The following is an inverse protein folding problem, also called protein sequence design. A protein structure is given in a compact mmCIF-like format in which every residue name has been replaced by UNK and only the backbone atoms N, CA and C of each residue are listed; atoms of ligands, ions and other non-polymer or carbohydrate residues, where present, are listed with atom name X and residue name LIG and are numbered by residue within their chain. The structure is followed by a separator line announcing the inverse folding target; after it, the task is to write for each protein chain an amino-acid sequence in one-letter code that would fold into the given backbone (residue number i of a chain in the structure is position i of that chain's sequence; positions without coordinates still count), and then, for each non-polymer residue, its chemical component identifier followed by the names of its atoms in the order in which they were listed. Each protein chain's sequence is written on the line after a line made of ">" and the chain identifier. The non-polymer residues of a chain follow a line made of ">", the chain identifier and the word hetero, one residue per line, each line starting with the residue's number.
data_IF_048846236485
#
_entry.id   IF_048846236485
#
_cell.length_a   1.000
_cell.length_b   1.000
_cell.length_c   1.000
_cell.angle_alpha   90.00
_cell.angle_beta   90.00
_cell.angle_gamma   90.00
#
_symmetry.space_group_name_H-M   'P 1'
#
loop_
_entity.id
_entity.type
_entity.pdbx_description
1 polymer ?
#
# COMPACT_ATOMS: atom_id res chain seq x y z
N UNK A 1 -25.67 -3.10 21.18
CA UNK A 1 -24.27 -3.07 21.49
C UNK A 1 -22.71 -2.57 20.20
N UNK A 2 -22.00 -1.22 21.08
CA UNK A 2 -21.54 -0.80 20.83
C UNK A 2 -20.05 -0.94 20.78
N UNK A 3 -19.57 -1.57 19.44
CA UNK A 3 -18.21 -2.38 19.31
C UNK A 3 -17.12 -1.03 18.99
N UNK A 4 -16.64 -0.74 20.00
CA UNK A 4 -15.27 0.54 20.00
C UNK A 4 -14.15 -0.53 19.39
N UNK A 5 -14.34 -0.68 18.47
CA UNK A 5 -12.66 -0.95 17.79
C UNK A 5 -11.74 -0.48 18.06
N UNK A 6 -10.82 -0.45 18.90
CA UNK A 6 -9.57 0.33 18.70
C UNK A 6 -8.99 -0.05 17.34
N UNK A 7 -8.88 0.66 16.60
CA UNK A 7 -7.84 0.37 15.58
C UNK A 7 -6.61 0.92 16.32
N UNK A 8 -5.23 0.24 16.04
CA UNK A 8 -3.95 0.24 16.21
C UNK A 8 -3.41 -1.27 17.27
N UNK A 9 -4.84 -1.79 17.98
CA UNK A 9 -3.99 -2.76 19.12
C UNK A 9 -3.44 -4.43 18.49
N UNK A 10 -4.11 -4.51 17.03
CA UNK A 10 -3.45 -5.95 16.52
C UNK A 10 -2.18 -6.14 15.62
N UNK A 11 -2.40 -4.68 14.67
CA UNK A 11 -1.15 -5.11 13.54
C UNK A 11 0.12 -4.37 14.47
N UNK A 12 -0.30 -3.67 15.55
CA UNK A 12 1.11 -3.47 16.67
C UNK A 12 1.68 -4.52 16.73
N UNK A 13 1.00 -5.76 16.42
CA UNK A 13 2.11 -7.03 17.22
C UNK A 13 3.02 -7.56 16.10
N UNK A 14 2.39 -6.94 15.09
CA UNK A 14 3.74 -7.26 13.71
C UNK A 14 4.78 -6.48 14.48
N UNK A 15 5.15 -5.66 15.45
CA UNK A 15 6.45 -4.49 15.53
C UNK A 15 7.26 -5.25 16.08
N UNK A 16 8.83 -5.47 15.33
CA UNK A 16 9.71 -6.62 15.83
C UNK A 16 9.61 -7.44 15.35
N UNK A 17 8.58 -8.48 14.51
CA UNK A 17 8.24 -9.59 13.76
C UNK A 17 9.62 -9.36 12.53
N UNK A 18 10.00 -10.22 11.86
CA UNK A 18 10.98 -10.59 10.90
C UNK A 18 9.72 -11.39 9.51
N UNK A 19 10.04 -10.46 8.94
CA UNK A 19 8.85 -11.25 7.50
C UNK A 19 9.72 -11.30 6.26
N UNK A 20 9.73 -12.48 6.12
CA UNK A 20 10.27 -12.87 4.55
C UNK A 20 9.64 -12.51 3.26
N UNK A 21 10.26 -12.08 2.54
CA UNK A 21 8.88 -11.46 1.11
C UNK A 21 10.57 -11.31 -0.11
N UNK A 22 9.83 -11.56 -1.25
CA UNK A 22 11.53 -12.32 -2.52
C UNK A 22 12.57 -12.32 -1.86
N UNK A 23 12.54 -13.33 -0.63
CA UNK A 23 13.54 -13.93 -1.14
C UNK A 23 14.43 -13.15 0.38
N UNK A 24 14.19 -11.88 0.44
CA UNK A 24 14.39 -11.00 1.88
C UNK A 24 13.74 -10.76 3.32
N UNK A 25 14.61 -10.72 4.29
CA UNK A 25 14.26 -10.63 5.73
C UNK A 25 13.91 -9.22 6.08
N UNK A 26 13.04 -8.87 6.22
CA UNK A 26 12.37 -7.77 6.66
C UNK A 26 12.47 -7.69 8.00
N UNK A 27 12.69 -6.41 9.04
CA UNK A 27 12.28 -6.33 10.79
C UNK A 27 11.48 -5.66 10.34
N UNK A 28 10.23 -5.48 10.81
CA UNK A 28 8.99 -4.35 11.18
C UNK A 28 9.23 -3.20 12.14
N UNK A 29 9.51 -2.08 12.40
CA UNK A 29 9.92 -1.22 13.38
C UNK A 29 8.57 -0.32 13.44
N UNK A 30 8.08 -0.01 12.57
CA UNK A 30 6.59 0.60 13.46
C UNK A 30 5.29 0.91 12.16
N UNK A 31 4.10 1.10 12.37
CA UNK A 31 3.09 1.26 11.63
C UNK A 31 3.31 2.76 11.03
N UNK A 32 2.99 2.93 9.83
CA UNK A 32 3.27 4.24 8.98
C UNK A 32 2.05 4.28 8.79
N UNK A 33 0.74 3.67 8.61
CA UNK A 33 -0.77 3.65 8.19
C UNK A 33 -1.29 2.17 8.73
N UNK A 34 -2.65 2.40 8.55
CA UNK A 34 -3.37 1.66 8.79
C UNK A 34 -5.02 1.79 8.32
N UNK A 35 -5.91 0.76 7.07
CA UNK A 35 -6.36 1.23 6.68
C UNK A 35 -7.30 -0.33 6.39
N UNK A 36 -8.86 0.47 6.85
CA UNK A 36 -9.55 -0.86 6.57
C UNK A 36 -10.71 -0.95 5.53
N UNK A 37 -10.98 -2.27 4.50
CA UNK A 37 -10.66 -2.43 3.46
C UNK A 37 -12.11 -3.23 3.49
N UNK A 38 -13.26 -2.65 4.01
CA UNK A 38 -15.01 -3.18 4.27
C UNK A 38 -15.42 -3.92 2.71
N UNK A 39 -14.96 -3.42 1.99
CA UNK A 39 -15.36 -3.92 -0.03
C UNK A 39 -14.67 -5.60 0.12
N UNK A 40 -13.42 -5.27 0.60
CA UNK A 40 -12.54 -6.67 0.14
C UNK A 40 -12.18 -7.33 1.41
N UNK A 41 -12.93 -6.96 2.54
CA UNK A 41 -12.60 -7.59 3.94
C UNK A 41 -11.23 -7.70 4.41
N UNK A 42 -10.21 -6.79 4.32
CA UNK A 42 -9.23 -6.86 4.24
C UNK A 42 -9.11 -5.26 5.52
N UNK A 43 -7.60 -5.92 6.28
CA UNK A 43 -6.98 -5.03 7.05
C UNK A 43 -5.81 -4.40 6.08
N UNK A 44 -5.69 -3.24 5.91
CA UNK A 44 -4.06 -3.49 5.48
C UNK A 44 -3.35 -2.01 6.87
N UNK A 45 -2.15 -2.63 7.11
CA UNK A 45 -0.96 -2.15 7.51
C UNK A 45 0.10 -1.55 6.82
N UNK A 46 0.37 -0.49 6.64
CA UNK A 46 1.81 -0.18 5.92
C UNK A 46 2.70 0.00 7.12
N UNK A 47 3.90 -0.41 7.32
CA UNK A 47 5.04 -0.43 8.14
C UNK A 47 6.04 0.01 7.80
N UNK A 48 6.86 0.65 8.45
CA UNK A 48 8.32 0.51 7.79
C UNK A 48 9.55 -0.26 8.58
N UNK A 49 9.78 -1.08 7.65
CA UNK A 49 10.80 -2.35 7.83
C UNK A 49 12.06 -1.89 7.42
N UNK A 50 13.30 -3.03 7.76
CA UNK A 50 14.49 -2.45 7.23
C UNK A 50 14.84 -3.80 7.10
N UNK A 51 15.65 -4.07 5.80
CA UNK A 51 16.65 -4.95 5.86
C UNK A 51 18.16 -4.43 5.33
N UNK A 52 18.81 -5.79 5.99
CA UNK A 52 20.43 -5.63 5.16
C UNK A 52 20.65 -5.46 3.61
N UNK A 53 21.59 -4.12 3.15
CA UNK A 53 21.61 -4.31 1.91
C UNK A 53 22.80 -5.47 1.47
N UNK A 54 22.76 -6.03 0.93
CA UNK A 54 23.75 -7.36 0.56
C UNK A 54 25.10 -6.26 -0.24
N UNK A 55 24.83 -5.07 -0.66
CA UNK A 55 26.34 -4.60 -1.42
C UNK A 55 26.82 -3.42 -0.93
N UNK A 56 26.19 -2.65 0.42
CA UNK A 56 26.88 -1.73 1.25
C UNK A 56 27.40 -1.99 2.59
N UNK A 57 26.93 -3.13 3.29
CA UNK A 57 26.69 -3.70 4.20
C UNK A 57 25.70 -2.94 5.20
N UNK A 58 24.93 -1.84 5.06
CA UNK A 58 24.29 -0.50 5.17
C UNK A 58 22.78 -1.35 5.34
N UNK A 59 22.48 -0.91 6.75
CA UNK A 59 20.64 -1.14 6.31
C UNK A 59 20.18 -0.54 6.17
N UNK A 60 19.08 -0.74 5.17
CA UNK A 60 18.25 -0.01 4.82
C UNK A 60 16.65 0.28 5.03
N UNK A 61 15.80 1.18 4.85
CA UNK A 61 14.67 1.26 5.31
C UNK A 61 13.46 0.68 3.94
N UNK A 62 12.52 0.41 4.12
CA UNK A 62 11.76 0.54 3.39
C UNK A 62 9.90 0.29 3.94
N UNK A 63 9.00 0.79 2.86
CA UNK A 63 7.68 0.40 2.92
C UNK A 63 7.08 -0.83 2.97
N UNK A 64 6.37 -1.68 4.01
CA UNK A 64 5.96 -2.82 3.87
C UNK A 64 4.53 -2.68 4.06
N UNK A 65 3.22 -3.32 3.04
CA UNK A 65 2.30 -2.89 2.75
C UNK A 65 1.65 -3.91 2.79
N UNK A 66 1.04 -4.68 4.19
CA UNK A 66 1.02 -6.07 4.59
C UNK A 66 -0.81 -5.84 4.53
N UNK A 67 -1.48 -6.94 3.34
CA UNK A 67 -2.88 -6.76 3.43
C UNK A 67 -3.42 -7.89 4.42
N UNK A 68 -4.42 -8.31 5.45
CA UNK A 68 -4.85 -9.04 6.10
C UNK A 68 -6.37 -9.64 5.90
N UNK A 69 -6.65 -10.80 5.20
CA UNK A 69 -7.86 -11.32 5.18
C UNK A 69 -8.63 -11.19 6.65
N UNK A 70 -9.66 -10.53 6.70
CA UNK A 70 -10.59 -10.61 7.68
C UNK A 70 -11.81 -11.72 7.10
N UNK A 71 -12.38 -12.43 8.36
CA UNK A 71 -13.80 -12.72 8.44
C UNK A 71 -14.66 -12.08 8.65
N UNK A 72 -15.78 -11.64 8.34
CA UNK A 72 -16.62 -11.00 8.08
C UNK A 72 -18.36 -11.77 8.61
N UNK A 73 -18.85 -12.38 9.38
CA UNK A 73 -20.23 -13.40 9.92
C UNK A 73 -21.17 -12.59 9.25
N UNK A 74 -21.46 -11.69 8.43
CA UNK A 74 -22.33 -11.17 8.02
C UNK A 74 -23.09 -11.82 6.19
N UNK A 75 -21.77 -12.33 5.58
CA UNK A 75 -21.77 -12.72 4.43
C UNK A 75 -22.34 -14.39 4.21
N UNK A 76 -22.89 -14.85 2.86
CA UNK A 76 -22.76 -16.32 2.44
C UNK A 76 -21.58 -16.73 2.40
N UNK A 77 -21.27 -18.15 1.88
CA UNK A 77 -19.89 -18.49 1.84
C UNK A 77 -19.20 -18.09 0.08
N UNK A 78 -20.94 -18.43 -0.61
CA UNK A 78 -20.28 -17.89 -1.82
C UNK A 78 -19.88 -16.11 -2.15
N UNK A 79 -20.48 -15.38 -1.59
CA UNK A 79 -20.04 -13.78 -1.22
C UNK A 79 -18.71 -14.17 -1.07
N UNK A 80 -18.42 -14.70 0.18
CA UNK A 80 -16.67 -14.74 0.62
C UNK A 80 -16.23 -15.14 -0.60
N UNK A 81 -16.15 -16.27 -0.99
CA UNK A 81 -15.39 -16.62 -2.45
C UNK A 81 -15.26 -15.74 -3.20
N UNK A 82 -16.42 -14.60 -3.90
CA UNK A 82 -16.19 -13.88 -4.94
C UNK A 82 -15.44 -12.74 -4.70
N UNK A 83 -15.04 -12.22 -3.31
CA UNK A 83 -14.61 -11.32 -2.59
C UNK A 83 -13.15 -11.41 -2.69
N UNK A 84 -12.69 -12.85 -1.83
CA UNK A 84 -11.60 -13.37 -2.00
C UNK A 84 -10.89 -13.08 -3.55
N UNK A 85 -11.15 -13.83 -4.28
CA UNK A 85 -10.94 -13.28 -5.73
C UNK A 85 -10.78 -11.99 -6.57
N UNK A 86 -11.92 -10.97 -5.76
CA UNK A 86 -11.83 -9.92 -5.82
C UNK A 86 -10.44 -8.83 -5.26
N UNK A 87 -10.05 -9.29 -4.18
CA UNK A 87 -8.96 -8.80 -3.26
C UNK A 87 -7.71 -9.41 -4.00
N UNK A 88 -7.93 -10.89 -4.62
CA UNK A 88 -6.38 -11.21 -5.10
C UNK A 88 -6.26 -10.87 -6.38
N UNK A 89 -6.93 -10.41 -7.04
CA UNK A 89 -6.80 -9.53 -8.61
C UNK A 89 -6.44 -7.89 -8.20
N UNK A 90 -7.15 -7.81 -7.51
CA UNK A 90 -6.54 -6.11 -6.76
C UNK A 90 -5.26 -6.45 -5.80
N UNK A 91 -5.08 -7.30 -5.63
CA UNK A 91 -3.57 -7.35 -4.98
C UNK A 91 -2.46 -7.72 -6.25
N UNK A 92 -2.97 -8.25 -6.96
CA UNK A 92 -1.51 -8.84 -8.14
C UNK A 92 -2.02 -7.17 -9.29
N UNK A 93 -3.15 -6.76 -9.46
CA UNK A 93 -3.05 -5.31 -9.90
C UNK A 93 -2.08 -4.40 -9.64
N UNK A 94 -2.44 -4.18 -7.99
CA UNK A 94 -1.27 -3.31 -7.75
C UNK A 94 -0.15 -3.93 -7.57
N UNK A 95 0.49 -4.58 -7.52
CA UNK A 95 1.89 -5.76 -7.90
C UNK A 95 2.37 -5.20 -8.94
N UNK A 96 1.60 -5.74 -9.95
CA UNK A 96 1.78 -5.12 -11.44
C UNK A 96 1.80 -3.38 -11.65
N UNK A 97 1.24 -2.61 -11.03
CA UNK A 97 1.53 -1.57 -11.41
C UNK A 97 2.36 -0.73 -10.69
N UNK A 98 2.71 -1.37 -9.50
CA UNK A 98 3.75 -1.04 -9.03
C UNK A 98 5.35 -1.31 -9.39
N UNK A 99 5.32 -2.11 -10.01
CA UNK A 99 6.46 -2.82 -11.09
C UNK A 99 6.21 -2.24 -12.32
N UNK A 100 5.49 -1.82 -13.17
CA UNK A 100 5.53 -0.65 -14.16
C UNK A 100 5.88 0.18 -14.33
N UNK A 101 5.54 1.07 -12.76
CA UNK A 101 6.01 2.24 -12.27
C UNK A 101 7.20 2.83 -11.65
N UNK A 102 7.54 1.90 -11.12
CA UNK A 102 8.62 1.98 -10.38
C UNK A 102 9.84 2.89 -10.94
N UNK A 103 10.11 2.89 -11.86
CA UNK A 103 10.97 4.03 -12.50
C UNK A 103 10.20 5.50 -13.40
N UNK A 104 9.11 5.40 -12.76
CA UNK A 104 9.16 6.91 -12.81
C UNK A 104 9.11 8.08 -12.62
N UNK A 105 9.23 7.95 -11.40
CA UNK A 105 9.72 8.99 -10.70
C UNK A 105 8.85 9.39 -9.33
N UNK A 106 7.39 8.86 -10.10
CA UNK A 106 5.77 9.09 -9.51
C UNK A 106 5.91 8.35 -8.41
N UNK A 107 6.17 7.03 -8.31
CA UNK A 107 5.65 5.73 -7.52
C UNK A 107 6.71 5.39 -6.76
N UNK A 108 6.57 4.76 -5.45
CA UNK A 108 7.31 3.61 -4.72
C UNK A 108 7.93 3.35 -5.30
N UNK A 109 9.44 2.77 -5.37
CA UNK A 109 10.35 1.88 -6.07
C UNK A 109 9.59 0.09 -5.49
N UNK A 110 9.07 -0.85 -6.48
CA UNK A 110 8.82 -1.68 -6.29
C UNK A 110 10.08 -2.79 -5.95
N UNK A 111 9.77 -3.80 -4.91
CA UNK A 111 11.11 -4.21 -4.41
C UNK A 111 10.66 -5.98 -4.28
N UNK A 112 9.04 -6.20 -4.50
CA UNK A 112 8.88 -7.47 -4.29
C UNK A 112 7.75 -7.86 -4.04
N UNK A 113 7.02 -8.84 -3.85
CA UNK A 113 5.34 -9.40 -3.12
C UNK A 113 5.46 -10.45 -2.48
N UNK A 114 4.99 -11.40 -1.77
CA UNK A 114 5.04 -12.42 -1.41
C UNK A 114 3.71 -12.71 -1.12
N UNK A 115 2.57 -14.07 -0.97
CA UNK A 115 1.76 -14.29 -0.29
C UNK A 115 2.26 -15.12 1.00
N UNK A 116 1.88 -14.95 2.06
CA UNK A 116 2.54 -15.34 3.96
C UNK A 116 1.65 -16.27 3.99
N UNK A 117 2.32 -17.10 4.90
CA UNK A 117 1.76 -18.22 6.13
C UNK A 117 0.10 -17.20 6.55
N UNK A 118 -0.87 -18.23 6.67
CA UNK A 118 -2.05 -17.21 7.17
C UNK A 118 -1.52 -17.40 8.94
N UNK A 119 -0.58 -17.96 9.48
CA UNK A 119 -0.52 -18.04 10.98
C UNK A 119 0.36 -16.65 11.20
N UNK A 120 0.70 -15.73 10.33
CA UNK A 120 1.09 -14.25 10.32
C UNK A 120 -0.26 -13.33 10.53
N UNK A 121 -1.20 -13.63 10.50
CA UNK A 121 -2.10 -12.72 9.98
C UNK A 121 -2.88 -12.65 11.84
N UNK A 122 -2.69 -11.52 12.16
CA UNK A 122 -3.34 -11.08 13.69
C UNK A 122 -5.00 -10.86 13.96
N UNK A 123 -5.29 -11.46 12.83
CA UNK A 123 -7.04 -11.12 13.15
C UNK A 123 -7.77 -12.22 12.59
N UNK A 124 -7.50 -12.46 11.69
CA UNK A 124 -8.19 -14.21 10.80
C UNK A 124 -7.37 -15.34 11.09
N UNK A 125 -6.43 -16.58 11.68
CA UNK A 125 -5.61 -17.76 11.33
C UNK A 125 -5.89 -18.27 10.22
N UNK A 126 -7.03 -18.44 9.79
CA UNK A 126 -7.33 -18.68 8.50
C UNK A 126 -7.67 -17.69 6.86
N UNK A 127 -7.39 -16.51 7.13
CA UNK A 127 -7.26 -15.24 6.70
C UNK A 127 -6.05 -14.98 5.77
N UNK A 128 -6.06 -14.67 4.75
CA UNK A 128 -4.83 -14.91 3.47
C UNK A 128 -3.70 -13.57 4.18
N UNK A 129 -2.54 -13.66 3.97
CA UNK A 129 -1.44 -12.26 4.34
C UNK A 129 -0.49 -12.43 2.85
N UNK A 130 -1.10 -10.78 2.43
CA UNK A 130 -0.22 -11.01 1.22
C UNK A 130 0.31 -9.81 1.26
N UNK A 131 2.07 -9.84 1.09
CA UNK A 131 2.75 -8.74 1.07
C UNK A 131 3.18 -8.00 0.22
N UNK A 132 3.84 -6.34 0.10
CA UNK A 132 4.33 -5.92 -0.65
C UNK A 132 5.56 -4.50 -0.12
N UNK A 133 6.43 -5.26 -0.39
CA UNK A 133 8.16 -4.28 -0.48
C UNK A 133 8.16 -3.11 -1.62
N UNK A 134 8.56 -1.73 -0.75
CA UNK A 134 8.39 -0.59 -1.67
C UNK A 134 9.11 0.43 -1.06
N UNK A 135 10.12 1.07 -1.64
CA UNK A 135 11.10 2.50 -1.23
C UNK A 135 9.94 3.23 0.16
N UNK A 136 10.31 3.74 1.22
CA UNK A 136 10.20 3.76 1.83
C UNK A 136 9.96 5.98 0.53
N UNK A 137 8.65 6.32 0.49
CA UNK A 137 8.94 7.79 0.31
C UNK A 137 8.68 8.69 1.60
N UNK A 138 9.70 9.85 1.11
CA UNK A 138 9.44 10.90 2.03
C UNK A 138 8.33 12.01 1.50
N UNK A 139 7.84 12.78 3.06
CA UNK A 139 7.00 13.42 2.75
C UNK A 139 5.72 12.81 3.17
N UNK A 140 4.73 13.43 3.29
CA UNK A 140 3.24 14.18 4.07
C UNK A 140 2.10 13.50 3.12
N UNK A 141 1.38 12.59 3.94
CA UNK A 141 0.00 12.67 3.04
C UNK A 141 -0.65 14.21 2.70
N UNK A 142 -0.89 14.02 1.48
CA UNK A 142 -1.79 16.12 0.97
C UNK A 142 -2.99 15.83 1.64
N UNK A 143 -3.60 14.86 2.51
CA UNK A 143 -5.11 15.23 3.61
C UNK A 143 -4.61 15.65 4.69
N UNK A 144 -3.03 15.23 4.82
CA UNK A 144 -2.62 15.87 6.53
C UNK A 144 -1.83 16.82 6.33
N UNK A 145 -1.90 17.57 5.16
CA UNK A 145 -0.86 18.68 5.47
C UNK A 145 -1.72 19.40 5.68
N UNK A 146 -1.71 20.56 6.74
CA UNK A 146 -2.33 21.73 7.21
C UNK A 146 -1.84 22.79 6.73
N UNK A 147 -2.64 24.09 5.67
CA UNK A 147 -2.22 25.38 5.78
C UNK A 147 -1.46 25.08 4.18
N UNK A 148 -1.40 24.43 3.06
CA UNK A 148 -0.75 24.37 2.31
C UNK A 148 -0.75 25.78 1.16
N UNK A 149 0.02 26.35 0.90
CA UNK A 149 0.14 27.64 0.44
C UNK A 149 -0.45 27.76 -1.08
N UNK A 150 -0.32 28.72 -1.65
CA UNK A 150 -0.93 28.40 -3.36
C UNK A 150 0.13 27.84 -4.19
N UNK A 151 1.54 28.21 -3.96
CA UNK A 151 2.67 28.06 -4.87
C UNK A 151 2.80 25.88 -4.60
N UNK A 152 2.79 25.62 -3.20
CA UNK A 152 2.76 24.38 -2.73
C UNK A 152 1.38 23.81 -3.57
N UNK A 153 0.62 24.32 -3.53
CA UNK A 153 -0.97 23.72 -4.30
C UNK A 153 -0.87 23.53 -5.62
N UNK A 154 0.04 24.38 -6.51
CA UNK A 154 0.27 24.36 -7.73
C UNK A 154 1.54 23.14 -7.85
N UNK A 155 2.54 22.95 -7.46
CA UNK A 155 3.48 22.15 -7.60
C UNK A 155 2.72 20.59 -7.16
N UNK A 156 1.76 20.48 -6.38
CA UNK A 156 1.23 19.43 -6.23
C UNK A 156 0.31 18.36 -7.71
N UNK A 157 -0.42 19.67 -7.89
CA UNK A 157 -1.38 19.82 -9.08
C UNK A 157 -0.72 19.37 -10.46
N UNK A 158 0.75 20.27 -10.79
CA UNK A 158 1.40 19.81 -12.16
C UNK A 158 2.09 18.59 -11.64
N UNK A 159 2.31 18.31 -10.74
CA UNK A 159 2.81 17.20 -10.15
C UNK A 159 1.85 16.02 -10.29
N UNK A 160 0.70 15.95 -9.81
CA UNK A 160 -0.41 14.93 -10.57
C UNK A 160 -0.89 15.21 -11.89
N UNK A 161 -0.85 16.44 -12.47
CA UNK A 161 -1.37 15.93 -14.03
C UNK A 161 -0.29 14.91 -14.24
N UNK A 162 1.05 15.22 -14.32
CA UNK A 162 2.37 14.62 -14.76
C UNK A 162 2.18 13.46 -14.74
N UNK A 163 1.78 12.70 -13.38
CA UNK A 163 1.68 11.52 -12.96
C UNK A 163 0.58 10.77 -13.55
N UNK A 164 -0.57 11.15 -13.62
CA UNK A 164 -1.84 10.78 -14.16
C UNK A 164 -1.37 10.55 -16.00
N UNK A 165 -1.23 11.38 -16.54
CA UNK A 165 -0.77 11.37 -17.47
C UNK A 165 0.15 10.28 -18.28
N UNK A 166 1.41 10.14 -17.46
CA UNK A 166 2.57 9.32 -17.37
C UNK A 166 1.50 7.75 -17.39
N UNK A 167 0.47 7.62 -16.76
CA UNK A 167 0.01 6.14 -16.23
C UNK A 167 -1.13 6.10 -17.51
N UNK A 168 -1.93 7.14 -17.62
CA UNK A 168 -3.12 7.34 -19.17
C UNK A 168 -2.04 6.58 -20.20
N UNK A 169 -1.03 7.14 -20.81
CA UNK A 169 -0.24 6.97 -21.84
C UNK A 169 0.55 5.40 -21.62
N UNK A 170 0.67 4.75 -20.80
CA UNK A 170 0.59 3.31 -20.37
C UNK A 170 -1.01 2.63 -20.35
N UNK A 171 -1.53 2.79 -20.53
CA UNK A 171 -2.75 1.82 -20.50
C UNK A 171 -3.45 2.09 -18.95
N UNK A 172 -3.41 2.58 -18.56
CA UNK A 172 -3.55 2.90 -16.66
C UNK A 172 -4.58 4.06 -16.23
N UNK A 173 -5.48 3.70 -15.40
CA UNK A 173 -6.40 4.72 -14.83
C UNK A 173 -6.41 4.87 -13.89
N UNK A 174 -6.47 5.89 -12.86
CA UNK A 174 -6.64 6.27 -11.32
C UNK A 174 -8.19 6.38 -11.11
N UNK A 175 -8.44 5.07 -10.47
CA UNK A 175 -10.55 5.20 -10.26
C UNK A 175 -10.12 5.41 -8.45
N UNK A 176 -9.45 5.49 -7.81
CA UNK A 176 -9.75 5.62 -6.20
C UNK A 176 -8.98 6.82 -6.32
N UNK A 177 -9.59 8.18 -6.26
CA UNK A 177 -8.49 9.11 -5.98
C UNK A 177 -9.14 9.53 -4.37
N UNK A 178 -8.26 8.75 -3.61
CA UNK A 178 -7.64 8.72 -2.19
C UNK A 178 -6.57 9.72 -1.92
N UNK A 179 -7.18 11.12 -1.51
CA UNK A 179 -6.13 11.92 -1.58
C UNK A 179 -5.04 11.38 -0.24
N UNK A 180 -5.15 10.71 0.18
CA UNK A 180 -4.14 9.98 1.55
C UNK A 180 -3.41 9.27 0.67
N UNK A 181 -3.50 8.78 -0.62
CA UNK A 181 -2.41 7.99 -1.17
C UNK A 181 -1.37 8.96 -2.14
N UNK A 182 -1.99 10.51 -1.97
CA UNK A 182 -0.58 11.54 -2.34
C UNK A 182 0.25 11.54 -1.21
N UNK A 183 1.18 11.74 -1.27
CA UNK A 183 2.80 12.74 -0.80
C UNK A 183 3.25 13.27 -1.27
N UNK A 184 3.71 14.45 -0.66
CA UNK A 184 4.10 15.52 -0.76
C UNK A 184 5.59 16.02 -0.13
N UNK A 185 6.50 15.91 -0.56
CA UNK A 185 7.69 16.28 0.50
C UNK A 185 7.76 17.79 -0.16
N UNK A 186 7.86 18.67 0.51
CA UNK A 186 8.09 20.18 0.74
C UNK A 186 9.06 20.22 0.65
N UNK A 187 10.54 20.01 1.19
CA UNK A 187 12.05 20.06 0.85
C UNK A 187 12.70 20.04 -0.20
N UNK A 188 12.01 18.96 -0.85
CA UNK A 188 12.14 18.18 -2.49
C UNK A 188 11.16 18.97 -3.46
N UNK A 189 10.52 19.44 -2.74
CA UNK A 189 9.36 19.77 -4.05
C UNK A 189 8.75 18.75 -4.85
N UNK A 190 8.49 17.65 -4.63
CA UNK A 190 8.10 16.29 -5.24
C UNK A 190 7.09 15.78 -4.76
N UNK A 191 6.37 14.89 -5.74
CA UNK A 191 5.13 14.22 -5.06
C UNK A 191 5.03 12.65 -5.42
N UNK A 192 4.81 11.98 -4.80
CA UNK A 192 4.85 10.50 -4.95
C UNK A 192 2.71 10.19 -4.63
N UNK A 193 2.55 8.96 -5.77
CA UNK A 193 1.13 8.39 -5.88
C UNK A 193 1.27 6.90 -5.11
N UNK A 194 0.89 6.83 -4.15
CA UNK A 194 0.70 5.10 -3.77
C UNK A 194 -0.63 4.38 -4.17
N UNK A 195 -0.61 3.71 -5.24
CA UNK A 195 -0.97 3.01 -6.33
C UNK A 195 -2.11 2.24 -5.62
N UNK A 196 -3.56 2.32 -5.93
CA UNK A 196 -4.20 0.91 -5.98
C UNK A 196 -5.13 1.08 -7.12
N UNK A 197 -4.62 1.08 -8.51
CA UNK A 197 -4.87 0.64 -9.45
C UNK A 197 -6.05 -0.14 -10.28
N UNK A 198 -7.31 0.34 -10.75
CA UNK A 198 -7.64 -1.24 -11.66
C UNK A 198 -7.84 -0.50 -13.04
N UNK A 199 -7.41 -1.74 -13.54
CA UNK A 199 -7.70 -1.61 -14.92
C UNK A 199 -8.84 -2.01 -15.22
N UNK A 200 -9.37 -1.20 -16.34
CA UNK A 200 -10.28 -1.77 -17.66
C UNK A 200 -9.28 -1.30 -18.62
N UNK A 201 -9.72 -3.02 -19.10
CA UNK A 201 -9.47 -2.91 -20.95
C UNK A 201 -10.15 -1.58 -21.59
N UNK A 202 -10.15 -0.33 -22.14
CA UNK A 202 -10.29 0.56 -22.74
C UNK A 202 -10.85 -0.27 -24.50
N UNK A 203 -11.90 -0.90 -23.84
CA UNK A 203 -12.56 -1.07 -25.41
C UNK A 203 -12.93 -0.09 -25.82
N UNK A 204 -12.12 0.43 -26.67
CA UNK A 204 -12.84 1.02 -27.91
C UNK A 204 -13.16 0.01 -29.32
#
# INVERSE_FOLDING_TARGET
>A
MDYGYRAGTYLERQIGQVIKIAGHNYLIHEILSESRKDELHEHWGVYEATCPDSRTNATRRYALKVRYGMRTRKFRESDLEATDVMARECFELECRALRTFTNSGFTPVFYGSDELSSDLNPLYGEGHVWAIVMSLVDGTSVADICGLNVFEKRIIQDELIKALEYMRLRGWGWYMQETEQIFYDSARQSMYVFTCIRLYPFIY
#
